data_IF_871171090303
#
_entry.id   IF_871171090303
#
_cell.length_a   1.000
_cell.length_b   1.000
_cell.length_c   1.000
_cell.angle_alpha   90.00
_cell.angle_beta   90.00
_cell.angle_gamma   90.00
#
_symmetry.space_group_name_H-M   'P 1'
#
loop_
_entity.id
_entity.type
_entity.pdbx_description
1 polymer ?
#
# COMPACT_ATOMS: atom_id res chain seq x y z
N UNK A 1 14.89 11.11 47.38
CA UNK A 1 14.81 11.43 45.79
C UNK A 1 15.77 9.97 45.65
N UNK A 2 15.18 9.56 44.68
CA UNK A 2 13.98 9.22 43.69
C UNK A 2 13.55 7.88 42.82
N UNK A 3 13.49 7.08 43.74
CA UNK A 3 13.24 5.57 42.86
C UNK A 3 11.97 5.49 42.31
N UNK A 4 10.88 6.65 42.18
CA UNK A 4 9.58 6.54 41.39
C UNK A 4 9.92 7.11 39.86
N UNK A 5 11.20 8.07 39.81
CA UNK A 5 11.71 8.89 38.28
C UNK A 5 12.67 7.73 37.99
N UNK A 6 12.81 6.99 38.34
CA UNK A 6 13.89 5.78 37.86
C UNK A 6 13.21 4.83 36.83
N UNK A 7 12.12 4.40 37.78
CA UNK A 7 11.07 3.22 37.57
C UNK A 7 10.00 4.06 36.25
N UNK A 8 9.76 5.13 36.20
CA UNK A 8 8.98 5.74 34.94
C UNK A 8 9.81 6.11 34.13
N UNK A 9 11.12 6.46 33.92
CA UNK A 9 12.34 6.88 32.76
C UNK A 9 12.36 4.89 32.18
N UNK A 10 12.46 4.71 33.12
CA UNK A 10 12.68 2.83 32.58
C UNK A 10 11.59 2.63 31.76
N UNK A 11 10.41 2.57 32.35
CA UNK A 11 8.76 2.27 31.88
C UNK A 11 8.79 2.82 30.54
N UNK A 12 8.59 4.40 29.96
CA UNK A 12 9.06 4.82 28.85
C UNK A 12 10.40 4.35 27.93
N UNK A 13 10.97 3.77 28.20
CA UNK A 13 12.15 3.50 27.46
C UNK A 13 11.94 1.42 26.81
N UNK A 14 11.52 1.27 27.80
CA UNK A 14 10.39 -0.26 27.23
C UNK A 14 9.81 -0.20 26.17
N UNK A 15 8.76 0.89 26.52
CA UNK A 15 7.75 1.05 25.56
C UNK A 15 8.46 1.57 24.17
N UNK A 16 8.93 2.52 24.07
CA UNK A 16 9.74 3.22 22.88
C UNK A 16 10.59 1.70 22.17
N UNK A 17 10.99 1.26 22.92
CA UNK A 17 11.93 -0.06 22.63
C UNK A 17 10.91 -0.90 21.46
N UNK A 18 9.90 -1.40 22.40
CA UNK A 18 8.79 -2.04 21.63
C UNK A 18 8.16 -1.66 20.34
N UNK A 19 7.76 -0.54 20.61
CA UNK A 19 7.41 0.28 19.20
C UNK A 19 8.53 -0.12 18.42
N UNK A 20 9.86 0.18 18.17
CA UNK A 20 10.57 0.32 17.29
C UNK A 20 10.83 -1.05 17.05
N UNK A 21 11.02 -1.94 17.40
CA UNK A 21 10.96 -3.31 16.74
C UNK A 21 9.79 -3.98 16.00
N UNK A 22 8.85 -3.50 17.12
CA UNK A 22 7.11 -3.77 15.70
C UNK A 22 7.05 -3.30 14.37
N UNK A 23 7.82 -1.55 14.73
CA UNK A 23 8.12 -1.28 13.35
C UNK A 23 8.65 -1.81 12.19
N UNK A 24 9.65 -2.64 12.36
CA UNK A 24 11.06 -3.17 11.84
C UNK A 24 10.57 -4.48 11.52
N UNK A 25 10.02 -5.32 11.66
CA UNK A 25 9.27 -6.41 11.50
C UNK A 25 8.30 -6.59 10.26
N UNK A 26 7.96 -5.17 10.15
CA UNK A 26 6.54 -4.83 8.97
C UNK A 26 7.36 -4.72 7.62
N UNK A 27 8.75 -4.86 7.50
CA UNK A 27 9.56 -4.42 6.78
C UNK A 27 10.23 -5.86 5.54
N UNK A 28 10.62 -6.66 6.46
CA UNK A 28 10.96 -8.09 5.89
C UNK A 28 10.78 -9.19 5.13
N UNK A 29 9.50 -8.82 4.25
CA UNK A 29 8.99 -10.23 4.25
C UNK A 29 8.81 -9.92 2.21
N UNK A 30 9.89 -10.20 1.37
CA UNK A 30 10.01 -11.08 0.29
C UNK A 30 9.27 -11.89 0.09
N UNK A 31 8.58 -11.91 -0.97
CA UNK A 31 8.10 -13.12 -1.59
C UNK A 31 9.18 -14.25 -1.44
N UNK A 32 9.03 -15.38 -0.62
CA UNK A 32 9.43 -17.03 -0.75
C UNK A 32 8.33 -17.66 -1.14
N UNK A 33 8.99 -18.35 -2.60
CA UNK A 33 8.57 -19.52 -2.71
C UNK A 33 8.15 -20.74 -1.90
N UNK A 34 7.03 -21.35 -2.56
CA UNK A 34 6.51 -22.65 -0.90
C UNK A 34 7.46 -23.83 -1.18
N UNK A 35 8.09 -23.59 -0.03
CA UNK A 35 8.44 -24.91 0.38
C UNK A 35 7.19 -25.65 1.71
N UNK A 36 6.94 -26.85 0.85
CA UNK A 36 6.04 -27.71 1.73
C UNK A 36 6.27 -27.57 3.40
N UNK A 37 5.90 -26.81 4.32
CA UNK A 37 5.98 -26.75 5.89
C UNK A 37 4.60 -27.64 6.13
N UNK A 38 5.49 -28.51 7.44
CA UNK A 38 4.39 -29.40 8.06
C UNK A 38 3.44 -28.89 8.93
N UNK A 39 2.05 -29.45 8.83
CA UNK A 39 0.96 -29.05 9.54
C UNK A 39 0.40 -28.45 10.39
N UNK A 40 0.18 -26.94 10.44
CA UNK A 40 -0.07 -25.96 11.41
C UNK A 40 -0.18 -26.76 12.80
N UNK A 41 0.70 -26.70 13.65
CA UNK A 41 0.30 -26.63 15.31
C UNK A 41 -0.49 -25.55 15.91
N UNK A 42 -1.44 -25.61 16.20
CA UNK A 42 -2.47 -24.61 17.45
C UNK A 42 -2.50 -23.46 16.44
N UNK A 43 -4.08 -23.15 15.62
CA UNK A 43 -4.55 -22.01 16.06
C UNK A 43 -4.33 -20.47 15.18
N UNK A 44 -3.52 -20.79 14.02
CA UNK A 44 -3.56 -19.51 13.38
C UNK A 44 -5.15 -19.20 11.94
N UNK A 45 -5.17 -18.33 12.37
CA UNK A 45 -6.45 -17.35 12.01
C UNK A 45 -6.26 -16.36 11.02
N UNK A 46 -6.47 -16.23 9.62
CA UNK A 46 -5.64 -15.28 8.53
C UNK A 46 -7.43 -15.18 8.18
N UNK A 47 -7.75 -13.89 8.25
CA UNK A 47 -8.77 -12.83 7.44
C UNK A 47 -8.66 -12.03 7.24
N UNK A 48 -9.99 -11.43 6.07
CA UNK A 48 -10.33 -10.30 5.78
C UNK A 48 -11.46 -9.81 5.58
N UNK A 49 -11.34 -8.41 5.85
CA UNK A 49 -12.94 -7.62 5.35
C UNK A 49 -13.05 -6.57 4.97
N UNK A 50 -13.92 -6.17 4.22
CA UNK A 50 -14.10 -4.53 3.94
C UNK A 50 -15.28 -3.82 5.04
N UNK A 51 -14.44 -2.37 5.23
CA UNK A 51 -14.96 -1.78 6.36
C UNK A 51 -14.36 -0.32 5.92
N UNK A 52 -16.01 0.71 6.12
CA UNK A 52 -15.84 2.16 6.18
C UNK A 52 -14.89 2.78 7.99
N UNK A 53 -14.24 3.63 7.47
CA UNK A 53 -13.36 4.29 8.33
C UNK A 53 -13.20 5.66 7.77
N UNK A 54 -13.45 6.67 9.22
CA UNK A 54 -12.88 7.75 8.93
C UNK A 54 -11.04 8.11 9.36
N UNK A 55 -10.71 9.05 8.49
CA UNK A 55 -9.15 9.39 8.71
C UNK A 55 -9.29 10.66 9.98
N UNK A 56 -8.87 10.17 11.24
CA UNK A 56 -8.73 11.16 12.22
C UNK A 56 -7.96 12.16 12.17
N UNK A 57 -6.42 11.64 11.99
CA UNK A 57 -5.26 12.22 11.44
C UNK A 57 -4.39 11.50 10.80
N UNK A 58 -4.24 12.42 9.80
CA UNK A 58 -2.96 11.67 8.59
C UNK A 58 -1.65 12.45 9.17
N UNK A 59 -0.49 10.79 9.52
CA UNK A 59 0.19 11.21 10.79
C UNK A 59 1.08 11.33 9.41
N UNK A 60 2.74 11.67 9.90
CA UNK A 60 4.18 12.66 9.14
C UNK A 60 4.64 11.66 8.45
N UNK A 61 4.09 10.69 8.16
CA UNK A 61 4.78 9.48 7.05
C UNK A 61 3.96 8.80 5.92
N UNK A 62 4.43 9.32 4.70
CA UNK A 62 4.07 8.82 3.59
C UNK A 62 4.67 6.82 3.24
N UNK A 63 4.00 6.36 2.89
CA UNK A 63 4.38 4.95 2.17
C UNK A 63 4.69 5.03 0.62
N UNK A 64 5.22 4.75 -0.16
CA UNK A 64 5.33 5.23 -1.97
C UNK A 64 6.16 3.15 -2.33
N UNK A 65 5.19 2.89 -3.38
CA UNK A 65 5.80 1.56 -4.32
C UNK A 65 6.15 2.50 -5.61
N UNK A 66 7.27 2.24 -6.16
CA UNK A 66 7.85 2.67 -6.90
C UNK A 66 8.84 1.50 -7.74
N UNK A 67 8.64 0.74 -8.68
CA UNK A 67 9.81 -0.18 -9.46
C UNK A 67 10.38 0.70 -10.24
N UNK A 68 11.57 1.54 -9.82
CA UNK A 68 12.77 1.88 -10.38
C UNK A 68 14.04 1.09 -10.74
N UNK A 69 14.30 1.68 -11.96
CA UNK A 69 15.71 0.19 -12.26
C UNK A 69 16.58 1.55 -12.27
N UNK A 70 17.45 1.87 -11.88
CA UNK A 70 18.67 2.61 -11.77
C UNK A 70 18.94 3.91 -10.91
N UNK A 71 17.89 4.69 -11.03
CA UNK A 71 17.99 6.14 -9.85
C UNK A 71 17.23 5.30 -8.80
N UNK A 72 17.82 5.07 -7.46
CA UNK A 72 16.91 5.46 -6.29
C UNK A 72 16.17 6.32 -6.22
N UNK A 73 15.07 5.69 -6.15
CA UNK A 73 13.54 6.86 -5.19
C UNK A 73 13.95 7.34 -3.99
N UNK A 74 14.49 6.68 -3.34
CA UNK A 74 14.88 7.33 -1.94
C UNK A 74 15.40 8.57 -2.00
N UNK A 75 16.70 8.60 -3.16
CA UNK A 75 17.61 9.89 -2.94
C UNK A 75 16.62 10.61 -3.59
N UNK A 76 15.68 10.39 -4.63
CA UNK A 76 15.06 11.36 -5.02
C UNK A 76 13.51 11.87 -4.04
N UNK A 77 13.39 11.03 -3.30
CA UNK A 77 12.25 12.05 -2.16
C UNK A 77 13.58 12.25 -1.17
N UNK A 78 14.39 12.52 -0.73
CA UNK A 78 15.15 13.65 0.21
C UNK A 78 15.60 14.58 -0.78
N UNK A 79 14.87 14.72 -1.77
CA UNK A 79 14.94 16.09 -2.67
C UNK A 79 13.92 16.77 -2.14
N UNK A 80 12.64 16.47 -1.96
CA UNK A 80 11.07 17.13 -2.11
C UNK A 80 11.56 17.91 -0.74
N UNK A 81 10.95 18.85 -0.38
CA UNK A 81 11.05 19.73 0.65
C UNK A 81 10.05 18.99 1.60
N UNK A 82 10.27 19.46 2.85
CA UNK A 82 9.84 18.83 3.94
C UNK A 82 9.39 17.06 4.42
N UNK A 83 10.13 16.89 3.18
CA UNK A 83 10.54 14.97 3.57
C UNK A 83 12.20 15.36 4.63
N UNK A 84 12.11 14.73 5.58
CA UNK A 84 13.34 14.87 6.56
C UNK A 84 14.17 13.12 6.21
N UNK A 85 13.26 12.06 5.98
CA UNK A 85 14.01 10.73 5.76
C UNK A 85 13.19 10.07 4.51
N UNK A 86 14.04 9.43 3.98
CA UNK A 86 13.36 8.48 3.26
C UNK A 86 14.16 7.00 3.00
N UNK A 87 13.85 6.06 2.92
CA UNK A 87 14.64 5.07 2.97
C UNK A 87 13.81 3.82 2.29
N UNK A 88 14.01 2.72 1.73
CA UNK A 88 13.98 2.02 0.97
C UNK A 88 13.27 0.75 2.13
N UNK A 89 12.09 0.45 2.20
CA UNK A 89 11.49 -0.90 3.32
C UNK A 89 11.46 -2.23 2.50
N UNK A 90 11.44 -2.14 0.99
CA UNK A 90 10.86 -3.42 0.51
C UNK A 90 12.23 -2.94 -1.01
N UNK A 91 12.13 -4.19 -1.93
CA UNK A 91 12.39 -4.00 -3.36
C UNK A 91 11.59 -2.86 -4.27
N UNK A 92 10.62 -2.88 -3.85
CA UNK A 92 9.62 -1.94 -4.46
C UNK A 92 9.07 -0.39 -3.65
N UNK A 93 9.11 -0.92 -2.52
CA UNK A 93 8.29 0.15 -1.19
C UNK A 93 9.60 0.98 -0.58
N UNK A 94 9.27 1.64 -0.23
CA UNK A 94 9.94 3.00 0.23
C UNK A 94 8.52 3.76 1.28
N UNK A 95 9.61 4.06 2.13
CA UNK A 95 8.95 5.13 3.14
C UNK A 95 9.95 6.33 3.10
N UNK A 96 8.77 7.92 3.39
CA UNK A 96 9.39 8.89 3.54
C UNK A 96 8.56 9.55 4.92
N UNK A 97 9.47 10.25 6.11
CA UNK A 97 9.25 10.93 7.14
C UNK A 97 9.19 12.35 6.72
N UNK A 98 8.21 12.66 6.73
CA UNK A 98 7.66 14.36 6.88
C UNK A 98 7.88 15.16 8.38
N UNK A 99 8.44 16.45 7.86
CA UNK A 99 8.42 17.16 8.95
C UNK A 99 7.12 17.47 9.59
N UNK A 100 6.71 18.41 10.74
CA UNK A 100 5.77 18.94 11.55
C UNK A 100 4.78 19.54 10.38
N UNK A 101 6.00 20.58 9.82
CA UNK A 101 5.00 21.50 8.77
C UNK A 101 5.00 21.23 7.17
N UNK A 102 4.70 19.54 7.19
CA UNK A 102 4.44 19.01 5.76
C UNK A 102 2.84 19.41 5.56
N UNK A 103 2.67 19.43 4.30
CA UNK A 103 1.87 19.99 3.64
C UNK A 103 0.80 18.83 2.55
N UNK A 104 -0.30 18.87 1.80
CA UNK A 104 -0.57 18.32 0.71
C UNK A 104 0.32 18.70 -0.45
N UNK A 105 0.69 19.36 -0.12
CA UNK A 105 1.71 20.05 -1.73
C UNK A 105 2.49 19.36 -1.77
N UNK A 106 3.50 18.78 -0.55
CA UNK A 106 4.74 17.85 -0.32
C UNK A 106 4.14 16.64 -1.06
N UNK A 107 2.91 15.78 -1.20
CA UNK A 107 2.43 14.98 -1.81
C UNK A 107 2.92 14.69 -3.23
N UNK A 108 2.09 15.86 -3.73
CA UNK A 108 2.14 16.34 -5.16
C UNK A 108 3.82 17.10 -5.57
N UNK A 109 4.83 17.29 -4.85
CA UNK A 109 6.26 17.48 -5.15
C UNK A 109 6.97 16.07 -5.23
N UNK A 110 6.60 15.26 -4.40
CA UNK A 110 7.15 13.73 -4.07
C UNK A 110 6.29 13.36 -5.52
N UNK A 111 5.34 12.94 -6.27
CA UNK A 111 4.90 12.50 -7.41
C UNK A 111 5.53 12.75 -8.18
N UNK A 112 5.71 14.23 -8.35
CA UNK A 112 6.29 14.97 -9.54
C UNK A 112 7.99 14.83 -9.74
N UNK A 113 8.55 14.39 -8.32
CA UNK A 113 9.93 14.00 -8.57
C UNK A 113 10.12 12.64 -9.01
N UNK A 114 9.16 11.89 -8.49
CA UNK A 114 9.04 10.30 -8.84
C UNK A 114 8.71 9.53 -10.03
N UNK A 115 7.97 10.60 -10.74
CA UNK A 115 7.04 10.08 -12.01
C UNK A 115 8.10 10.56 -13.53
N UNK A 116 9.49 10.99 -13.15
CA UNK A 116 10.42 11.00 -14.12
C UNK A 116 11.25 9.33 -13.85
N UNK A 117 11.03 8.22 -13.14
CA UNK A 117 11.67 7.50 -12.63
C UNK A 117 10.45 6.15 -12.84
N UNK A 118 9.37 6.10 -12.45
CA UNK A 118 8.49 5.37 -11.61
C UNK A 118 6.83 5.91 -12.08
N UNK A 119 6.03 5.28 -12.05
CA UNK A 119 4.66 5.85 -11.79
C UNK A 119 4.15 5.72 -10.39
N UNK A 120 4.45 6.53 -9.19
CA UNK A 120 4.30 5.61 -7.72
C UNK A 120 2.94 5.66 -7.10
N UNK A 121 2.80 4.93 -6.54
CA UNK A 121 1.51 4.66 -5.62
C UNK A 121 2.01 5.39 -4.64
N UNK A 122 1.43 6.64 -4.08
CA UNK A 122 1.56 6.93 -2.52
C UNK A 122 0.93 6.73 -1.92
N UNK A 123 0.83 6.49 -0.57
CA UNK A 123 -0.27 6.39 0.81
C UNK A 123 0.27 7.08 2.25
N UNK A 124 -0.87 7.80 2.59
CA UNK A 124 -0.50 8.60 3.74
C UNK A 124 -0.60 7.55 4.90
N UNK A 125 0.46 7.53 6.34
CA UNK A 125 -0.11 6.52 7.23
C UNK A 125 -1.49 7.31 7.67
N UNK A 126 -2.36 6.98 8.35
CA UNK A 126 -3.10 7.75 8.45
C UNK A 126 -3.99 7.37 10.40
N UNK A 127 -4.29 7.89 11.20
CA UNK A 127 -4.93 7.24 12.42
C UNK A 127 -6.32 7.10 11.95
N UNK A 128 -7.31 5.93 12.14
CA UNK A 128 -8.53 6.24 11.39
C UNK A 128 -9.24 5.25 12.82
N UNK A 129 -10.33 5.56 12.51
CA UNK A 129 -12.10 5.61 13.12
C UNK A 129 -12.83 4.36 12.83
N UNK A 130 -13.15 3.36 13.43
CA UNK A 130 -14.15 2.33 13.19
C UNK A 130 -15.19 2.61 14.02
N UNK A 131 -16.62 3.11 13.22
CA UNK A 131 -17.88 3.46 13.95
C UNK A 131 -18.54 1.87 14.45
N UNK A 132 -17.86 0.71 14.41
CA UNK A 132 -18.46 -0.77 14.26
C UNK A 132 -17.64 -1.35 14.90
N UNK A 133 -17.93 -2.73 14.82
CA UNK A 133 -17.02 -4.19 14.74
C UNK A 133 -16.67 -4.66 13.35
N UNK A 134 -15.88 -5.26 13.06
CA UNK A 134 -15.47 -5.41 11.44
C UNK A 134 -15.42 -6.76 11.57
N UNK A 135 -15.92 -7.67 10.96
CA UNK A 135 -16.11 -8.97 10.85
C UNK A 135 -15.31 -9.28 9.75
N UNK A 136 -14.63 -10.00 10.07
CA UNK A 136 -13.05 -11.43 9.41
C UNK A 136 -13.72 -12.33 8.89
N UNK A 137 -13.34 -12.82 7.71
CA UNK A 137 -13.52 -13.92 7.46
C UNK A 137 -12.33 -14.61 6.87
N UNK A 138 -12.19 -15.54 7.58
CA UNK A 138 -10.90 -16.39 7.31
C UNK A 138 -10.87 -17.09 5.53
N UNK A 139 -9.84 -17.07 5.40
CA UNK A 139 -9.30 -16.96 4.05
C UNK A 139 -9.25 -18.48 3.52
N UNK A 140 -9.15 -19.22 4.25
CA UNK A 140 -9.14 -20.63 3.69
C UNK A 140 -10.80 -21.38 4.08
N UNK A 141 -11.61 -20.75 4.81
CA UNK A 141 -13.17 -21.20 5.58
C UNK A 141 -13.36 -20.49 5.07
N UNK A 142 -14.45 -19.85 4.90
CA UNK A 142 -15.88 -18.84 4.40
C UNK A 142 -16.54 -19.00 5.53
N UNK A 143 -16.89 -19.68 5.75
CA UNK A 143 -17.90 -20.10 7.31
C UNK A 143 -17.23 -19.93 8.71
N UNK A 144 -15.65 -19.58 8.83
CA UNK A 144 -15.36 -19.27 10.05
C UNK A 144 -14.78 -17.67 9.85
N UNK A 145 -15.63 -17.00 11.06
CA UNK A 145 -15.44 -15.88 10.87
C UNK A 145 -14.96 -15.10 12.47
N UNK A 146 -14.61 -14.45 12.53
CA UNK A 146 -13.74 -13.24 13.60
C UNK A 146 -14.25 -12.12 13.47
N UNK A 147 -14.73 -11.12 15.09
CA UNK A 147 -14.98 -10.14 14.95
C UNK A 147 -14.22 -9.21 15.99
N UNK A 148 -13.38 -7.98 15.08
CA UNK A 148 -12.45 -7.10 15.33
C UNK A 148 -13.65 -5.66 16.14
N UNK A 149 -13.47 -5.67 17.19
CA UNK A 149 -13.69 -4.68 17.75
C UNK A 149 -12.98 -3.24 17.44
N UNK A 150 -13.75 -1.66 17.94
CA UNK A 150 -12.79 -0.44 17.55
C UNK A 150 -11.77 0.01 18.44
N UNK A 151 -12.06 -0.41 19.47
CA UNK A 151 -11.07 -0.67 20.40
C UNK A 151 -9.74 -0.90 20.27
N UNK A 152 -9.34 -2.20 19.38
CA UNK A 152 -8.87 -2.92 18.94
C UNK A 152 -7.82 -2.00 17.35
N UNK A 153 -9.00 -1.92 16.96
CA UNK A 153 -8.80 -1.15 15.52
C UNK A 153 -8.42 0.28 15.23
N UNK A 154 -8.87 0.63 15.94
CA UNK A 154 -8.65 2.49 16.37
C UNK A 154 -6.82 3.47 17.04
N UNK A 155 -6.73 2.09 17.73
CA UNK A 155 -5.45 1.95 17.92
C UNK A 155 -3.83 1.77 16.85
N UNK A 156 -4.41 1.03 15.64
CA UNK A 156 -3.52 0.90 14.94
C UNK A 156 -3.73 1.83 13.65
N UNK A 157 -2.82 2.23 12.97
CA UNK A 157 -2.24 3.22 11.93
C UNK A 157 -2.92 2.18 10.55
N UNK A 158 -3.81 3.18 9.66
CA UNK A 158 -3.77 2.42 8.26
C UNK A 158 -3.14 2.82 6.89
N UNK A 159 -3.13 2.47 6.17
CA UNK A 159 -2.72 3.21 4.75
C UNK A 159 -3.98 3.70 4.00
N UNK A 160 -3.68 4.81 3.89
CA UNK A 160 -4.64 5.53 2.83
C UNK A 160 -3.96 5.77 1.98
N UNK A 161 -4.48 6.67 0.39
CA UNK A 161 -4.25 6.81 -0.95
C UNK A 161 -4.40 8.44 -0.39
N UNK A 162 -2.56 8.87 -0.74
CA UNK A 162 -2.46 10.31 -0.51
C UNK A 162 -3.08 11.19 -1.20
N UNK A 163 -3.62 10.95 -2.42
CA UNK A 163 -4.29 11.81 -3.43
C UNK A 163 -5.86 12.23 -2.12
N UNK A 164 -6.18 13.23 -2.30
CA UNK A 164 -7.71 14.03 -1.90
C UNK A 164 -7.86 13.67 -0.21
N UNK A 165 -6.77 12.60 0.25
CA UNK A 165 -6.78 12.64 1.88
C UNK A 165 -6.71 13.41 2.53
N UNK A 166 -7.87 13.52 3.76
CA UNK A 166 -7.86 14.57 4.67
C UNK A 166 -8.53 14.25 5.58
N UNK A 167 -8.45 15.01 7.37
CA UNK A 167 -8.74 14.22 8.37
C UNK A 167 -10.44 14.89 8.07
N UNK A 168 -11.17 13.87 8.34
CA UNK A 168 -12.65 14.00 8.55
C UNK A 168 -13.31 13.10 7.53
N UNK A 169 -12.42 12.90 6.46
CA UNK A 169 -12.85 11.93 4.89
C UNK A 169 -12.90 10.74 5.59
N UNK A 170 -14.63 10.14 5.05
CA UNK A 170 -14.59 8.41 5.19
C UNK A 170 -14.04 7.86 4.08
N UNK A 171 -13.15 6.35 4.19
CA UNK A 171 -12.93 6.21 3.42
C UNK A 171 -12.94 4.96 3.68
N UNK A 172 -13.18 3.85 2.73
CA UNK A 172 -13.52 2.38 2.50
C UNK A 172 -11.96 1.53 2.56
N UNK A 173 -11.65 0.35 3.58
CA UNK A 173 -10.48 -0.13 4.07
C UNK A 173 -10.56 -1.18 3.83
N UNK A 174 -9.85 -1.94 3.37
CA UNK A 174 -9.45 -3.74 3.56
C UNK A 174 -8.54 -3.86 4.68
N UNK A 175 -9.39 -5.00 5.78
CA UNK A 175 -8.57 -5.10 7.02
C UNK A 175 -8.40 -6.64 6.72
N UNK A 176 -6.92 -6.70 7.10
CA UNK A 176 -6.64 -8.22 7.16
C UNK A 176 -5.58 -8.22 8.63
N UNK A 177 -6.03 -9.82 9.19
CA UNK A 177 -5.70 -10.10 10.33
C UNK A 177 -5.51 -11.37 10.47
N UNK A 178 -3.56 -11.54 10.98
CA UNK A 178 -3.64 -12.92 11.51
C UNK A 178 -3.41 -12.81 13.03
N UNK A 179 -4.15 -13.76 13.55
CA UNK A 179 -4.43 -14.50 14.39
C UNK A 179 -3.73 -15.52 15.01
N UNK A 180 -3.49 -15.63 16.49
CA UNK A 180 -3.25 -16.82 17.27
C UNK A 180 -3.94 -16.91 18.23
N UNK A 181 -5.32 -17.84 18.04
CA UNK A 181 -6.35 -17.56 19.30
C UNK A 181 -6.85 -16.33 18.97
N UNK A 182 -7.24 -15.65 20.07
CA UNK A 182 -7.66 -14.45 20.39
C UNK A 182 -6.81 -13.34 20.28
N UNK A 183 -5.64 -13.36 19.82
CA UNK A 183 -4.23 -12.36 20.01
C UNK A 183 -4.26 -12.27 18.59
N UNK A 184 -4.14 -10.80 18.12
CA UNK A 184 -3.71 -11.00 16.95
C UNK A 184 -2.36 -10.85 16.50
N UNK A 185 -1.63 -11.37 16.18
CA UNK A 185 -0.36 -10.99 15.56
C UNK A 185 0.21 -10.30 14.69
N UNK A 186 -0.76 -9.81 13.55
CA UNK A 186 -0.83 -8.95 12.67
C UNK A 186 -1.66 -8.42 12.19
N UNK A 187 -1.88 -7.01 12.20
CA UNK A 187 -3.03 -6.42 11.57
C UNK A 187 -2.30 -5.27 10.13
N UNK A 188 -3.08 -5.58 8.98
CA UNK A 188 -2.72 -4.48 8.05
C UNK A 188 -4.10 -3.73 7.91
N UNK A 189 -4.19 -2.30 7.52
CA UNK A 189 -5.28 -1.49 7.10
C UNK A 189 -5.02 -0.87 6.02
N UNK A 190 -5.44 -1.08 5.04
CA UNK A 190 -5.40 -0.48 3.92
C UNK A 190 -6.38 0.13 3.21
N UNK A 191 -6.89 1.58 2.64
CA UNK A 191 -7.74 1.81 1.81
C UNK A 191 -7.93 0.76 0.37
N UNK A 192 -9.10 0.68 0.39
CA UNK A 192 -9.51 0.00 -0.81
C UNK A 192 -9.21 0.72 -1.94
N UNK A 193 -8.37 0.01 -2.97
CA UNK A 193 -8.23 0.49 -4.51
C UNK A 193 -9.65 1.23 -4.77
N UNK A 194 -9.69 2.13 -5.35
CA UNK A 194 -11.06 2.14 -5.88
C UNK A 194 -10.70 2.05 -7.42
N UNK A 195 -11.41 0.84 -7.72
CA UNK A 195 -11.73 0.28 -9.16
C UNK A 195 -12.20 1.48 -9.70
N UNK A 196 -11.10 2.02 -10.34
CA UNK A 196 -11.80 2.92 -11.66
C UNK A 196 -12.50 1.85 -12.87
N UNK A 197 -13.27 2.09 -13.07
CA UNK A 197 -14.22 1.09 -13.97
C UNK A 197 -13.10 1.36 -15.54
N UNK A 198 -12.62 0.33 -15.62
CA UNK A 198 -11.70 -0.09 -16.71
C UNK A 198 -12.64 0.59 -17.67
N UNK A 199 -12.71 1.97 -18.78
CA UNK A 199 -12.82 2.10 -19.97
C UNK A 199 -13.57 1.02 -20.25
N UNK A 200 -14.79 0.72 -20.98
CA UNK A 200 -15.21 0.00 -21.77
C UNK A 200 -14.78 -0.17 -22.95
N UNK A 201 -13.98 -1.01 -23.39
CA UNK A 201 -12.99 -1.20 -25.07
C UNK A 201 -14.16 -0.62 -25.86
N UNK A 202 -13.75 0.54 -25.85
CA UNK A 202 -14.34 1.28 -27.45
C UNK A 202 -14.52 0.01 -28.30
N UNK A 203 -15.80 -0.57 -28.86
CA UNK A 203 -15.83 -1.16 -29.76
C UNK A 203 -15.70 -0.22 -31.21
N UNK A 204 -14.15 -0.37 -31.53
CA UNK A 204 -14.48 0.34 -33.34
C UNK A 204 -14.48 -1.15 -33.87
N UNK A 205 -15.54 -0.88 -35.05
CA UNK A 205 -15.68 -2.87 -35.74
C UNK A 205 -14.25 -2.58 -36.35
N UNK A 206 -13.27 -3.23 -36.38
CA UNK A 206 -12.91 -3.59 -37.27
C UNK A 206 -13.68 -4.56 -38.58
N UNK A 207 -13.07 -3.42 -39.54
CA UNK A 207 -13.99 -3.98 -40.89
C UNK A 207 -12.67 -4.99 -41.25
N UNK A 208 -13.18 -6.39 -41.38
CA UNK A 208 -12.63 -7.47 -42.11
C UNK A 208 -12.42 -7.32 -43.48
N UNK A 209 -11.02 -6.82 -44.26
CA UNK A 209 -10.86 -6.52 -45.98
C UNK A 209 -10.43 -8.11 -46.15
N UNK A 210 -11.41 -8.91 -46.12
CA UNK A 210 -11.35 -10.52 -47.04
C UNK A 210 -11.04 -10.14 -48.28
N UNK A 211 -9.90 -10.09 -48.91
CA UNK A 211 -9.47 -9.82 -51.02
C UNK A 211 -7.75 -10.90 -51.16
N UNK A 212 -7.53 -11.91 -50.79
CA UNK A 212 -6.61 -12.37 -51.87
C UNK A 212 -7.80 -13.55 -52.40
N UNK A 213 -7.85 -12.29 -53.94
CA UNK A 213 -8.05 -12.71 -55.19
C UNK A 213 -6.40 -13.23 -55.81
N UNK A 214 -6.27 -14.19 -56.14
CA UNK A 214 -5.40 -14.80 -57.00
C UNK A 214 -5.40 -14.19 -58.30
N UNK A 215 -5.06 -13.21 -59.33
CA UNK A 215 -5.52 -12.67 -60.31
C UNK A 215 -4.13 -12.24 -61.06
N UNK A 216 -3.52 -13.08 -61.34
CA UNK A 216 -2.88 -12.97 -62.72
C UNK A 216 -3.23 -11.40 -63.62
N UNK A 217 -2.05 -10.50 -63.70
CA UNK A 217 -1.90 -9.35 -64.38
C UNK A 217 -0.43 -9.59 -65.14
N UNK A 218 -0.22 -9.62 -66.33
CA UNK A 218 1.10 -9.63 -67.48
C UNK A 218 0.95 -8.07 -67.32
N UNK A 219 2.47 -7.94 -67.57
CA UNK A 219 2.86 -6.85 -68.50
C UNK A 219 2.71 -5.11 -68.47
N UNK A 220 3.28 -4.20 -68.06
CA UNK A 220 4.04 -3.52 -69.10
C UNK A 220 4.97 -2.78 -68.26
N UNK A 221 6.34 -2.64 -68.64
CA UNK A 221 7.33 -1.73 -68.94
C UNK A 221 7.36 0.01 -68.89
N UNK A 222 8.36 -0.24 -67.91
CA UNK A 222 9.36 1.41 -67.92
C UNK A 222 10.72 1.44 -67.58
N UNK A 223 11.71 0.89 -67.90
CA UNK A 223 13.12 1.19 -67.70
C UNK A 223 13.45 2.70 -68.17
N UNK A 224 14.49 2.92 -67.12
CA UNK A 224 15.01 4.42 -67.01
C UNK A 224 16.48 4.53 -67.86
N UNK A 225 16.47 6.02 -68.41
CA UNK A 225 17.01 6.42 -68.69
C UNK A 225 18.35 6.59 -69.88
N UNK A 226 18.71 7.19 -70.14
CA UNK A 226 20.26 7.16 -71.20
C UNK A 226 20.98 6.55 -71.61
#
# INVERSE_FOLDING_TARGET
>A
MNVKRTLIVAFGVVIILTFIVGTFSVIMYQRATPTPTPAPAAGQFAGAAEADAKIVELQKSLFFDCNATGTDPAALAKQVPEITLAYRASQTGYTAMLSANASNATVEQLQTALSAVCNPIILWSAKLEFSGKVTLSDLNDVNATHDLYPITLNQQPGLVYAEGAWAGKTVRVLVYAEMDGDQITRLMIEEAQKITPEATPSTTPQASINASMNGTAANETQANAS
#
